data_IF_954778889558
#
_entry.id   IF_954778889558
#
_cell.length_a   1.000
_cell.length_b   1.000
_cell.length_c   1.000
_cell.angle_alpha   90.00
_cell.angle_beta   90.00
_cell.angle_gamma   90.00
#
_symmetry.space_group_name_H-M   'P 1'
#
loop_
_entity.id
_entity.type
_entity.pdbx_description
1 polymer ?
#
# COMPACT_ATOMS: atom_id res chain seq x y z
N UNK A 1 -54.56 21.42 0.42
CA UNK A 1 -53.51 22.03 0.48
C UNK A 1 -52.32 21.13 0.20
N UNK A 2 -52.61 19.71 0.09
CA UNK A 2 -51.38 18.76 0.42
C UNK A 2 -51.52 18.04 -1.15
N UNK A 3 -49.99 17.68 -1.86
CA UNK A 3 -49.64 16.55 -2.51
C UNK A 3 -49.44 17.47 -3.96
N UNK A 4 -47.86 17.79 -4.27
CA UNK A 4 -47.25 18.11 -5.38
C UNK A 4 -46.10 18.15 -5.17
N UNK A 5 -44.86 17.19 -5.03
CA UNK A 5 -43.90 17.43 -4.94
C UNK A 5 -42.96 16.36 -4.98
N UNK A 6 -43.30 15.37 -4.93
CA UNK A 6 -43.12 13.51 -5.70
C UNK A 6 -43.40 13.63 -7.27
N UNK A 7 -42.69 13.69 -8.20
CA UNK A 7 -42.67 13.29 -9.36
C UNK A 7 -41.68 14.23 -10.00
N UNK A 8 -40.10 14.53 -10.36
CA UNK A 8 -39.34 15.21 -11.11
C UNK A 8 -37.66 14.13 -11.04
N UNK A 9 -37.84 13.87 -10.00
CA UNK A 9 -36.11 13.00 -9.85
C UNK A 9 -36.16 11.14 -10.34
N UNK A 10 -37.12 10.78 -11.31
CA UNK A 10 -37.17 9.34 -11.77
C UNK A 10 -36.83 9.59 -13.03
N UNK A 11 -35.70 10.06 -13.96
CA UNK A 11 -35.56 9.81 -15.13
C UNK A 11 -33.71 10.48 -15.03
N UNK A 12 -32.80 9.58 -14.71
CA UNK A 12 -31.25 9.74 -15.01
C UNK A 12 -30.45 8.86 -14.60
N UNK A 13 -31.25 7.48 -13.72
CA UNK A 13 -30.24 6.64 -13.37
C UNK A 13 -30.57 5.38 -14.42
N UNK A 14 -29.48 5.70 -15.51
CA UNK A 14 -28.88 4.63 -16.22
C UNK A 14 -27.86 4.40 -15.59
N UNK A 15 -27.66 2.66 -15.22
CA UNK A 15 -26.49 2.14 -14.75
C UNK A 15 -25.36 1.65 -15.70
N UNK A 16 -24.30 2.68 -15.66
CA UNK A 16 -22.99 2.45 -15.82
C UNK A 16 -22.46 1.52 -15.04
N UNK A 17 -22.66 0.25 -15.26
CA UNK A 17 -21.76 -1.01 -14.96
C UNK A 17 -20.26 -0.72 -15.44
N UNK A 18 -19.67 -0.02 -14.76
CA UNK A 18 -18.36 0.20 -14.85
C UNK A 18 -17.44 -0.49 -13.86
N UNK A 19 -17.64 -1.67 -14.37
CA UNK A 19 -16.79 -2.72 -13.72
C UNK A 19 -15.09 -2.21 -13.39
N UNK A 20 -15.05 -1.81 -12.26
CA UNK A 20 -13.46 -1.97 -11.84
C UNK A 20 -12.80 -2.57 -12.08
N UNK A 21 -12.13 -2.85 -13.10
CA UNK A 21 -11.11 -3.95 -12.93
C UNK A 21 -10.16 -3.68 -12.01
N UNK A 22 -10.27 -4.81 -10.88
CA UNK A 22 -9.05 -4.84 -10.10
C UNK A 22 -8.29 -4.88 -10.46
N UNK A 23 -6.79 -4.15 -10.66
CA UNK A 23 -5.67 -4.36 -11.05
C UNK A 23 -4.81 -5.36 -10.41
N UNK A 24 -4.54 -6.44 -11.13
CA UNK A 24 -4.04 -7.39 -10.53
C UNK A 24 -2.65 -7.58 -10.32
N UNK A 25 -2.82 -6.89 -9.10
CA UNK A 25 -1.28 -6.92 -8.62
C UNK A 25 -0.37 -8.03 -8.54
N UNK A 26 0.52 -8.11 -9.28
CA UNK A 26 1.25 -9.48 -9.22
C UNK A 26 2.65 -9.13 -8.45
N UNK A 27 2.91 -10.10 -7.53
CA UNK A 27 4.26 -10.44 -6.69
C UNK A 27 5.58 -9.39 -7.04
N UNK A 28 6.16 -8.73 -7.20
CA UNK A 28 7.66 -8.28 -7.30
C UNK A 28 8.71 -8.87 -6.61
N UNK A 29 9.80 -8.89 -7.60
CA UNK A 29 10.55 -9.87 -6.73
C UNK A 29 11.47 -8.50 -5.92
N UNK A 30 10.70 -7.55 -5.70
CA UNK A 30 11.85 -6.37 -4.99
C UNK A 30 10.41 -5.87 -4.34
N UNK A 31 10.49 -5.80 -2.61
CA UNK A 31 9.76 -5.43 -1.97
C UNK A 31 9.84 -3.69 -1.50
N UNK A 32 8.73 -3.35 -1.82
CA UNK A 32 8.96 -1.29 -1.96
C UNK A 32 8.78 -1.30 0.01
N UNK A 33 9.38 -0.51 0.11
CA UNK A 33 9.74 0.07 1.72
C UNK A 33 7.92 0.92 2.29
N UNK A 34 7.77 0.44 3.49
CA UNK A 34 6.55 0.38 3.99
C UNK A 34 6.29 1.48 4.95
N UNK A 35 6.00 2.57 5.11
CA UNK A 35 5.79 3.19 6.78
C UNK A 35 4.45 3.30 6.60
N UNK A 36 4.18 2.63 8.21
CA UNK A 36 2.42 2.71 8.35
C UNK A 36 2.71 3.88 9.69
N UNK A 37 2.03 4.65 9.79
CA UNK A 37 1.43 5.68 10.86
C UNK A 37 -0.04 4.98 11.72
N UNK A 38 0.15 4.79 12.79
CA UNK A 38 -0.81 4.17 13.85
C UNK A 38 -0.93 5.61 14.62
N UNK A 39 -1.39 6.42 14.12
CA UNK A 39 -2.11 7.21 15.40
C UNK A 39 -3.00 6.63 17.01
N UNK A 40 -3.26 5.43 17.00
CA UNK A 40 -3.82 5.16 17.88
C UNK A 40 -5.27 6.02 18.59
N UNK A 41 -5.39 6.03 19.51
CA UNK A 41 -6.39 6.86 20.49
C UNK A 41 -5.93 8.15 20.32
N UNK A 42 -5.19 9.15 19.61
CA UNK A 42 -5.25 10.02 19.79
C UNK A 42 -5.65 10.98 18.46
N UNK A 43 -5.82 12.38 18.42
CA UNK A 43 -6.70 13.42 17.77
C UNK A 43 -7.44 14.01 18.28
N UNK A 44 -7.42 15.32 17.42
CA UNK A 44 -8.35 16.46 17.46
C UNK A 44 -8.36 17.13 16.05
N UNK A 45 -9.66 17.93 15.35
CA UNK A 45 -9.36 18.45 13.92
C UNK A 45 -7.90 19.28 13.93
N UNK A 46 -7.41 19.93 14.32
CA UNK A 46 -6.29 21.06 14.60
C UNK A 46 -5.11 20.17 14.54
N UNK A 47 -5.16 18.66 15.18
CA UNK A 47 -3.85 17.77 15.27
C UNK A 47 -3.55 17.26 13.73
N UNK A 48 -5.03 16.82 13.11
CA UNK A 48 -5.31 16.14 12.23
C UNK A 48 -4.77 17.30 11.04
N UNK A 49 -5.54 18.35 11.10
CA UNK A 49 -4.68 19.63 9.97
C UNK A 49 -3.36 19.76 9.94
N UNK A 50 -2.97 19.51 11.40
CA UNK A 50 -1.13 20.17 11.48
C UNK A 50 -0.46 18.74 11.01
N UNK A 51 -0.68 17.30 10.85
CA UNK A 51 -0.22 16.44 10.58
C UNK A 51 -0.04 16.26 9.12
N UNK A 52 -1.69 16.31 8.56
CA UNK A 52 -1.86 16.30 7.31
C UNK A 52 -1.12 17.03 5.96
N UNK A 53 -1.03 18.54 6.87
CA UNK A 53 -0.17 19.33 6.30
C UNK A 53 0.93 19.42 6.03
N UNK A 54 1.71 18.69 7.23
CA UNK A 54 3.04 18.02 7.47
C UNK A 54 3.33 17.04 6.50
N UNK A 55 2.48 15.98 6.06
CA UNK A 55 2.59 15.11 5.31
C UNK A 55 2.77 15.42 3.37
N UNK A 56 1.32 16.52 3.10
CA UNK A 56 1.30 16.89 1.96
C UNK A 56 3.03 17.90 1.49
N UNK A 57 3.24 18.41 2.45
CA UNK A 57 4.73 18.81 2.27
C UNK A 57 5.71 18.48 2.23
N UNK A 58 5.73 17.27 2.77
CA UNK A 58 7.15 16.60 2.91
C UNK A 58 7.33 16.24 1.68
N UNK A 59 8.68 15.80 1.54
CA UNK A 59 9.49 15.37 0.43
C UNK A 59 9.65 13.85 0.90
N UNK A 60 9.11 13.07 0.68
CA UNK A 60 9.00 11.31 0.65
C UNK A 60 9.29 10.63 -0.79
N UNK A 61 10.24 9.84 -1.15
CA UNK A 61 10.58 9.31 -2.48
C UNK A 61 9.50 8.24 -2.67
N UNK A 62 9.27 8.13 -3.72
CA UNK A 62 8.10 7.57 -4.87
C UNK A 62 8.21 6.11 -4.62
N UNK A 63 9.57 5.44 -4.02
CA UNK A 63 9.78 4.37 -3.68
C UNK A 63 9.78 3.75 -1.76
N UNK A 64 9.14 4.83 -1.43
CA UNK A 64 8.44 4.77 -0.07
C UNK A 64 6.40 4.90 -0.27
N UNK A 65 6.39 3.66 0.02
CA UNK A 65 4.80 3.53 0.60
C UNK A 65 4.19 3.96 1.98
N UNK A 66 3.72 5.03 2.35
CA UNK A 66 3.30 5.97 3.15
C UNK A 66 1.72 5.69 3.55
N UNK A 67 1.10 5.11 4.71
CA UNK A 67 -0.05 4.50 5.28
C UNK A 67 -0.67 5.33 6.16
N UNK A 68 -1.21 5.92 6.27
CA UNK A 68 -1.41 6.82 7.78
C UNK A 68 -2.91 6.33 8.76
N UNK A 69 -2.96 6.04 9.77
CA UNK A 69 -4.19 4.84 10.52
C UNK A 69 -5.14 6.07 11.13
N UNK A 70 -5.29 7.06 10.86
CA UNK A 70 -5.80 7.74 12.55
C UNK A 70 -7.57 7.02 12.64
N UNK A 71 -8.07 7.96 13.85
CA UNK A 71 -9.16 7.39 14.30
C UNK A 71 -10.49 7.42 13.74
N UNK A 72 -11.15 6.48 14.00
CA UNK A 72 -12.27 6.17 13.10
C UNK A 72 -13.03 7.58 12.33
N UNK A 73 -13.30 8.17 13.74
CA UNK A 73 -14.08 9.33 13.71
C UNK A 73 -13.18 10.58 12.65
N UNK A 74 -11.71 10.33 12.48
CA UNK A 74 -11.15 11.75 11.77
C UNK A 74 -10.69 10.75 10.41
N UNK A 75 -11.31 9.61 10.23
CA UNK A 75 -10.56 8.79 8.77
C UNK A 75 -11.47 10.11 7.59
N UNK A 76 -12.32 10.13 7.59
CA UNK A 76 -12.90 10.85 6.42
C UNK A 76 -12.01 12.20 5.86
N UNK A 77 -12.20 12.59 6.44
CA UNK A 77 -11.56 14.40 6.62
C UNK A 77 -9.80 14.03 6.55
N UNK A 78 -9.10 12.70 7.21
CA UNK A 78 -7.47 12.72 6.45
C UNK A 78 -7.37 12.37 4.90
N UNK A 79 -8.58 11.22 4.74
CA UNK A 79 -8.86 10.97 3.23
C UNK A 79 -8.87 12.06 2.06
N UNK A 80 -9.98 13.48 2.90
CA UNK A 80 -10.04 14.60 1.68
C UNK A 80 -8.53 15.65 1.83
N UNK A 81 -7.79 15.33 2.97
CA UNK A 81 -6.71 16.31 3.20
C UNK A 81 -5.39 15.86 2.27
N UNK A 82 -4.93 14.59 2.36
CA UNK A 82 -3.74 14.08 2.09
C UNK A 82 -3.85 14.26 0.54
N UNK A 83 -2.91 14.48 0.35
CA UNK A 83 -1.86 13.99 -1.31
C UNK A 83 -2.31 12.54 -1.73
N UNK A 84 -2.30 12.06 -3.13
CA UNK A 84 -2.70 11.43 -3.82
C UNK A 84 -1.89 10.00 -2.78
N UNK A 85 -0.27 10.46 -3.19
CA UNK A 85 0.79 9.79 -2.55
C UNK A 85 0.76 8.58 -1.53
N UNK A 86 -0.13 9.38 -0.40
CA UNK A 86 -0.24 9.16 0.84
C UNK A 86 -1.80 8.05 1.23
N UNK A 87 -1.62 7.12 1.71
CA UNK A 87 -3.17 6.27 1.66
C UNK A 87 -3.29 6.44 3.21
N UNK A 88 -4.54 6.01 3.46
CA UNK A 88 -5.43 6.04 4.99
C UNK A 88 -5.74 4.65 4.92
N UNK A 89 -5.21 4.04 6.15
CA UNK A 89 -6.06 2.39 6.99
C UNK A 89 -6.94 3.10 7.95
N UNK A 90 -8.16 2.26 8.23
CA UNK A 90 -8.60 1.75 9.59
C UNK A 90 -7.73 1.32 10.43
N UNK A 91 -7.99 1.68 11.74
CA UNK A 91 -7.32 0.76 12.92
C UNK A 91 -8.05 -0.21 13.33
N UNK A 92 -8.87 -1.11 12.95
CA UNK A 92 -9.70 -1.99 12.70
C UNK A 92 -10.51 -1.97 11.61
N UNK A 93 -10.94 -3.44 11.51
CA UNK A 93 -12.07 -3.49 11.01
C UNK A 93 -12.77 -4.96 11.17
N UNK A 94 -14.33 -5.55 10.85
CA UNK A 94 -15.24 -6.34 10.91
C UNK A 94 -14.99 -7.75 10.08
N UNK A 95 -15.17 -8.17 10.61
CA UNK A 95 -15.24 -9.61 9.14
C UNK A 95 -16.45 -10.34 9.56
N UNK A 96 -17.53 -9.65 10.15
CA UNK A 96 -19.21 -10.19 10.21
C UNK A 96 -19.90 -9.32 9.17
N UNK A 97 -19.61 -8.38 8.06
CA UNK A 97 -20.26 -7.83 7.33
C UNK A 97 -21.60 -7.25 7.98
N UNK A 98 -22.74 -6.26 6.76
CA UNK A 98 -23.78 -5.28 7.80
C UNK A 98 -24.48 -6.84 8.19
N UNK A 99 -24.85 -5.68 9.93
CA UNK A 99 -25.29 -6.31 10.63
C UNK A 99 -25.52 -5.80 12.41
N UNK A 100 -26.35 -6.18 13.14
CA UNK A 100 -26.82 -5.86 14.24
C UNK A 100 -25.15 -6.04 15.36
N UNK A 101 -23.89 -4.98 14.42
CA UNK A 101 -23.02 -4.97 15.24
C UNK A 101 -22.28 -3.44 15.68
N UNK A 102 -23.02 -2.87 16.53
CA UNK A 102 -23.10 -1.82 16.75
C UNK A 102 -21.79 -1.33 17.15
N UNK A 103 -21.57 0.08 16.45
CA UNK A 103 -19.60 -0.16 16.87
C UNK A 103 -18.74 0.14 15.70
N UNK A 104 -19.09 -1.19 14.77
CA UNK A 104 -18.39 -1.91 14.05
C UNK A 104 -18.00 -1.43 12.46
N UNK A 105 -17.09 -1.36 12.37
CA UNK A 105 -16.76 -1.07 10.56
C UNK A 105 -16.47 -2.40 9.41
N UNK A 106 -17.56 -2.50 8.49
CA UNK A 106 -16.99 -3.30 7.57
C UNK A 106 -15.83 -2.57 6.79
N UNK A 107 -15.47 -3.77 5.98
CA UNK A 107 -14.95 -3.09 4.55
C UNK A 107 -15.59 -2.84 3.73
N UNK A 108 -16.47 -2.90 3.12
CA UNK A 108 -17.44 -2.08 2.44
C UNK A 108 -17.25 -0.83 2.94
N UNK A 109 -17.62 -0.45 4.07
CA UNK A 109 -17.66 0.86 4.20
C UNK A 109 -16.63 1.79 4.11
N UNK A 110 -15.28 0.97 4.60
CA UNK A 110 -14.07 1.34 4.57
C UNK A 110 -13.55 2.02 2.82
N UNK A 111 -14.55 0.89 1.86
CA UNK A 111 -13.76 1.16 0.40
C UNK A 111 -15.11 2.36 -0.12
N UNK A 112 -16.13 2.71 0.53
CA UNK A 112 -17.04 3.88 0.22
C UNK A 112 -16.40 4.85 0.58
N UNK A 113 -15.48 4.55 1.86
CA UNK A 113 -14.63 6.64 2.26
C UNK A 113 -13.40 6.46 1.16
N UNK A 114 -12.84 5.79 0.77
CA UNK A 114 -11.55 6.07 0.09
C UNK A 114 -10.41 5.80 0.87
N UNK A 115 -11.01 4.95 2.13
CA UNK A 115 -10.05 4.14 2.91
C UNK A 115 -9.47 2.75 2.14
N UNK A 116 -8.53 2.44 1.69
CA UNK A 116 -7.73 1.40 1.10
C UNK A 116 -7.16 0.22 1.59
N UNK A 117 -6.69 0.81 3.44
CA UNK A 117 -6.12 -0.26 4.26
C UNK A 117 -6.86 -0.57 5.39
N UNK A 118 -6.27 -1.53 6.02
CA UNK A 118 -6.72 -1.79 7.68
C UNK A 118 -6.05 -2.22 8.48
N UNK A 119 -5.85 -2.00 9.43
CA UNK A 119 -4.87 -2.83 10.67
C UNK A 119 -5.55 -3.35 10.96
N UNK A 120 -5.30 -4.77 11.21
CA UNK A 120 -5.97 -6.10 11.87
C UNK A 120 -4.96 -6.80 13.11
N UNK A 121 -5.60 -7.39 13.94
CA UNK A 121 -4.94 -7.80 15.19
C UNK A 121 -3.34 -7.34 16.24
N UNK A 122 -3.67 -5.22 16.19
CA UNK A 122 -2.71 -4.93 16.45
C UNK A 122 -2.52 -5.45 18.16
N UNK A 123 -1.14 -5.21 18.81
CA UNK A 123 -0.91 -5.90 20.33
C UNK A 123 -1.99 -5.27 20.79
N UNK A 124 -2.65 -3.87 21.34
CA UNK A 124 -3.44 -3.13 22.16
C UNK A 124 -4.92 -3.81 22.21
N UNK A 125 -4.74 -4.58 20.53
CA UNK A 125 -6.94 -4.97 20.71
C UNK A 125 -6.57 -6.54 21.07
N UNK A 126 -5.73 -7.23 20.81
CA UNK A 126 -5.49 -8.89 21.33
C UNK A 126 -5.51 -8.44 22.95
N UNK A 127 -4.52 -7.73 23.74
CA UNK A 127 -4.29 -7.22 24.83
C UNK A 127 -5.61 -6.89 25.57
N UNK A 128 -6.17 -6.03 25.15
CA UNK A 128 -7.42 -4.88 26.34
C UNK A 128 -8.75 -5.51 25.15
N UNK A 129 -8.97 -5.92 24.09
CA UNK A 129 -10.07 -6.70 23.66
C UNK A 129 -10.41 -8.03 23.36
N UNK A 130 -9.85 -8.52 23.55
CA UNK A 130 -9.24 -9.84 23.82
C UNK A 130 -9.36 -11.00 22.14
N UNK A 131 -9.04 -9.90 21.02
CA UNK A 131 -8.89 -10.55 19.81
C UNK A 131 -7.71 -11.65 19.25
N UNK A 132 -8.84 -12.85 19.22
CA UNK A 132 -7.75 -14.03 18.82
C UNK A 132 -7.26 -13.86 17.74
N UNK A 133 -6.51 -15.10 17.52
CA UNK A 133 -5.63 -15.83 16.24
C UNK A 133 -6.60 -16.01 15.34
N UNK A 134 -7.65 -16.50 15.49
CA UNK A 134 -8.68 -17.02 14.31
C UNK A 134 -9.46 -15.34 14.07
N UNK A 135 -10.03 -14.76 14.92
CA UNK A 135 -10.20 -13.41 14.75
C UNK A 135 -9.60 -12.99 13.68
N UNK A 136 -8.21 -12.92 14.16
CA UNK A 136 -7.38 -11.67 13.35
C UNK A 136 -7.34 -12.25 11.96
N UNK A 137 -7.08 -13.38 11.91
CA UNK A 137 -6.89 -13.82 10.22
C UNK A 137 -8.63 -14.17 9.56
N UNK A 138 -9.44 -13.97 10.22
CA UNK A 138 -10.89 -13.41 9.43
C UNK A 138 -11.25 -12.35 9.08
N UNK A 139 -10.93 -11.47 10.15
CA UNK A 139 -10.67 -10.11 9.82
C UNK A 139 -9.62 -9.89 8.49
N UNK A 140 -8.60 -9.90 8.66
CA UNK A 140 -7.45 -9.62 7.38
C UNK A 140 -8.14 -10.40 5.96
N UNK A 141 -8.77 -11.51 6.42
CA UNK A 141 -8.89 -12.32 5.07
C UNK A 141 -10.33 -11.46 4.59
N UNK A 142 -11.50 -10.72 5.28
CA UNK A 142 -12.00 -10.38 5.00
C UNK A 142 -11.83 -8.88 4.50
N UNK A 143 -10.91 -7.95 5.06
CA UNK A 143 -10.53 -6.83 4.07
C UNK A 143 -9.72 -7.04 2.96
N UNK A 144 -9.32 -8.15 2.65
CA UNK A 144 -9.04 -8.20 1.14
C UNK A 144 -10.04 -8.97 0.17
N UNK A 145 -10.75 -9.65 0.68
CA UNK A 145 -12.11 -10.09 -0.22
C UNK A 145 -12.40 -8.59 -0.74
N UNK A 146 -12.53 -7.87 -0.33
CA UNK A 146 -13.12 -6.53 -0.27
C UNK A 146 -12.43 -5.60 -0.57
N UNK A 147 -11.55 -5.96 -1.34
CA UNK A 147 -10.27 -4.97 -1.63
C UNK A 147 -9.47 -3.90 -0.96
N UNK A 148 -9.85 -4.24 0.65
CA UNK A 148 -8.89 -3.76 1.55
C UNK A 148 -7.88 -4.27 1.90
N UNK A 149 -6.83 -3.48 1.52
CA UNK A 149 -5.55 -4.24 1.85
C UNK A 149 -4.73 -4.51 3.19
N UNK A 150 -4.31 -5.28 3.77
CA UNK A 150 -4.48 -5.52 5.25
C UNK A 150 -3.10 -5.40 6.20
N UNK A 151 -2.62 -4.30 6.86
CA UNK A 151 -1.69 -4.53 7.87
C UNK A 151 -1.87 -5.60 8.70
N UNK A 152 -1.39 -6.95 8.93
CA UNK A 152 -1.83 -8.02 9.81
C UNK A 152 -0.64 -7.47 11.20
N UNK A 153 -0.66 -7.67 12.14
CA UNK A 153 0.01 -7.49 13.11
C UNK A 153 0.07 -8.64 13.90
N UNK A 154 1.30 -9.16 14.07
CA UNK A 154 1.92 -10.21 15.23
C UNK A 154 2.69 -9.68 16.18
N UNK A 155 2.80 -10.20 17.28
CA UNK A 155 3.86 -10.13 18.54
C UNK A 155 3.86 -11.08 19.46
N UNK A 156 4.70 -10.99 20.24
CA UNK A 156 4.94 -11.79 21.24
C UNK A 156 5.26 -11.04 23.13
N UNK A 157 4.70 -10.88 24.03
CA UNK A 157 4.34 -10.60 25.12
C UNK A 157 6.46 -10.49 26.00
N UNK A 158 6.42 -9.86 26.91
CA UNK A 158 8.11 -9.83 27.02
C UNK A 158 8.24 -11.34 27.94
N UNK A 159 7.41 -11.69 28.70
CA UNK A 159 7.52 -12.83 29.48
C UNK A 159 7.07 -14.23 27.97
N UNK A 160 6.63 -14.19 26.70
CA UNK A 160 6.51 -15.42 26.06
C UNK A 160 8.50 -15.51 24.98
N UNK A 161 8.90 -13.84 25.43
CA UNK A 161 10.25 -13.59 25.11
C UNK A 161 11.36 -14.51 25.96
N UNK A 162 11.29 -13.97 27.33
CA UNK A 162 12.29 -14.46 28.57
C UNK A 162 11.55 -16.21 28.65
N UNK A 163 10.98 -16.57 28.49
CA UNK A 163 10.78 -18.31 28.34
C UNK A 163 10.87 -18.55 27.10
N UNK A 164 11.63 -18.06 26.00
CA UNK A 164 12.17 -18.93 24.39
C UNK A 164 10.78 -19.29 23.81
N UNK A 165 9.86 -18.81 24.03
CA UNK A 165 8.06 -18.67 22.87
C UNK A 165 8.34 -18.11 22.00
N UNK A 166 8.96 -16.71 22.03
CA UNK A 166 8.70 -16.00 20.21
C UNK A 166 7.96 -16.27 19.31
N UNK A 167 9.17 -17.47 18.72
CA UNK A 167 8.71 -18.12 17.25
C UNK A 167 7.52 -18.78 17.68
N UNK A 168 7.10 -19.63 18.66
CA UNK A 168 5.92 -20.94 18.81
C UNK A 168 4.95 -19.33 18.75
N UNK A 169 4.61 -18.39 19.60
CA UNK A 169 3.81 -17.32 19.75
C UNK A 169 2.74 -16.44 17.73
N UNK A 170 4.81 -16.23 17.45
CA UNK A 170 4.57 -15.93 16.13
C UNK A 170 4.07 -16.44 15.03
N UNK A 171 4.50 -17.88 15.49
CA UNK A 171 4.06 -18.87 13.86
C UNK A 171 2.72 -19.50 14.22
N UNK A 172 2.26 -19.32 15.54
CA UNK A 172 0.39 -19.36 15.69
C UNK A 172 -0.66 -18.49 15.35
N UNK A 173 -0.03 -17.23 15.88
CA UNK A 173 -0.34 -16.04 15.06
C UNK A 173 -0.72 -15.62 13.23
N UNK A 174 0.40 -15.71 12.91
CA UNK A 174 1.00 -16.20 11.29
C UNK A 174 -0.11 -16.91 10.56
N UNK A 175 -0.01 -18.22 11.47
CA UNK A 175 -0.83 -19.76 10.61
C UNK A 175 -1.97 -19.11 10.64
N UNK A 176 -2.98 -18.69 11.77
CA UNK A 176 -4.41 -18.29 11.34
C UNK A 176 -4.47 -17.28 10.60
N UNK A 177 -3.46 -16.17 10.19
CA UNK A 177 -4.10 -15.55 9.54
C UNK A 177 -3.48 -16.29 7.47
N UNK A 178 -2.50 -17.06 7.40
CA UNK A 178 -2.35 -17.86 6.66
C UNK A 178 -3.62 -18.59 6.31
N UNK A 179 -3.72 -19.34 7.02
CA UNK A 179 -5.10 -20.37 7.01
C UNK A 179 -6.50 -19.75 6.51
N UNK A 180 -6.62 -18.07 6.73
CA UNK A 180 -7.64 -17.67 6.17
C UNK A 180 -7.49 -16.88 4.83
N UNK A 181 -6.37 -16.36 4.79
CA UNK A 181 -5.92 -16.32 3.46
C UNK A 181 -6.43 -16.05 2.20
N UNK A 182 -7.19 -15.46 1.79
CA UNK A 182 -8.05 -15.72 -0.51
C UNK A 182 -6.37 -16.27 -0.94
N UNK A 183 -7.19 -16.91 -2.04
CA UNK A 183 -5.94 -16.88 -2.88
C UNK A 183 -5.38 -15.87 -3.62
N UNK A 184 -4.39 -15.88 -3.64
CA UNK A 184 -3.80 -14.18 -3.99
C UNK A 184 -3.34 -13.34 -3.28
N UNK A 185 -4.07 -13.35 -1.99
CA UNK A 185 -4.39 -12.22 -1.22
C UNK A 185 -2.87 -11.91 -0.14
N UNK A 186 -2.09 -12.70 -0.83
CA UNK A 186 -0.76 -12.17 0.12
C UNK A 186 -0.13 -10.89 -0.76
N UNK A 187 -0.59 -9.94 -1.79
CA UNK A 187 0.22 -9.26 -2.64
C UNK A 187 -0.37 -7.87 -1.63
N UNK A 188 -1.73 -8.07 -0.66
CA UNK A 188 -2.57 -7.02 -0.43
C UNK A 188 -1.97 -7.14 1.22
N UNK A 189 -1.64 -8.09 1.73
CA UNK A 189 -0.61 -8.47 2.98
C UNK A 189 0.44 -7.67 3.70
N UNK A 190 0.44 -7.17 4.47
CA UNK A 190 2.00 -7.01 5.09
C UNK A 190 1.81 -6.81 6.62
N UNK A 191 2.84 -8.15 6.56
CA UNK A 191 2.79 -8.12 8.28
C UNK A 191 3.83 -7.44 8.94
N UNK A 192 3.30 -7.07 10.08
CA UNK A 192 4.01 -6.22 11.00
C UNK A 192 4.45 -6.87 12.36
N UNK A 193 5.24 -6.94 12.57
CA UNK A 193 6.11 -7.79 13.92
C UNK A 193 6.29 -6.85 14.76
N UNK A 194 5.69 -6.87 15.83
CA UNK A 194 5.55 -5.80 16.68
C UNK A 194 5.97 -6.88 18.13
N UNK A 195 7.39 -6.43 18.75
CA UNK A 195 7.33 -7.21 20.18
C UNK A 195 6.31 -6.43 20.95
N UNK A 196 5.59 -6.74 21.80
CA UNK A 196 4.43 -6.31 22.46
C UNK A 196 5.48 -5.45 23.75
N UNK A 197 6.75 -5.93 24.44
CA UNK A 197 7.53 -5.33 25.40
C UNK A 197 8.07 -4.18 24.79
N UNK A 198 7.57 -3.55 23.42
CA UNK A 198 9.14 -2.57 22.64
C UNK A 198 8.08 -1.55 22.39
N UNK A 199 6.74 -1.78 22.69
CA UNK A 199 5.77 -0.89 22.41
C UNK A 199 5.27 -0.13 23.05
N UNK A 200 5.82 1.60 23.45
CA UNK A 200 5.48 2.50 24.40
C UNK A 200 6.46 2.67 25.21
N UNK A 201 7.27 1.58 25.41
CA UNK A 201 7.99 1.70 26.94
C UNK A 201 9.15 2.25 26.49
N UNK A 202 10.02 2.79 25.89
CA UNK A 202 11.09 3.24 25.38
C UNK A 202 11.92 1.92 25.15
N UNK A 203 11.95 0.67 25.19
CA UNK A 203 12.76 -0.26 25.12
C UNK A 203 12.59 -0.56 23.56
N UNK A 204 13.81 -0.68 22.92
CA UNK A 204 13.48 -1.06 21.79
C UNK A 204 14.57 -2.65 21.55
N UNK A 205 13.94 -3.60 20.45
CA UNK A 205 14.81 -4.75 20.40
C UNK A 205 15.89 -3.80 19.71
N UNK A 206 16.91 -4.71 19.84
CA UNK A 206 17.90 -4.65 18.96
C UNK A 206 17.94 -4.77 17.27
N UNK A 207 19.11 -4.16 16.28
CA UNK A 207 18.63 -4.47 15.38
C UNK A 207 19.07 -5.97 15.07
N UNK A 208 20.11 -6.65 15.47
CA UNK A 208 20.02 -8.01 15.54
C UNK A 208 18.36 -8.90 15.92
N UNK A 209 17.58 -8.52 16.91
CA UNK A 209 16.85 -9.28 17.53
C UNK A 209 15.19 -9.41 16.47
N UNK A 210 15.56 -8.11 15.93
CA UNK A 210 14.43 -7.46 14.56
C UNK A 210 14.72 -8.40 13.66
N UNK A 211 15.92 -8.41 12.91
CA UNK A 211 16.17 -9.23 11.58
C UNK A 211 16.08 -10.70 11.98
N UNK A 212 16.87 -11.06 13.21
CA UNK A 212 16.80 -12.80 13.66
C UNK A 212 15.10 -13.21 13.82
N UNK A 213 13.99 -11.92 13.95
CA UNK A 213 12.53 -12.45 13.68
C UNK A 213 12.46 -12.78 12.23
N UNK A 214 12.73 -11.65 11.80
CA UNK A 214 11.83 -10.95 10.23
C UNK A 214 12.37 -12.01 9.37
N UNK A 215 14.17 -12.40 9.57
CA UNK A 215 14.30 -13.72 8.79
C UNK A 215 13.64 -15.44 9.01
N UNK A 216 13.61 -15.25 10.12
CA UNK A 216 12.65 -16.76 10.79
C UNK A 216 11.09 -16.70 10.25
N UNK A 217 10.28 -15.46 10.20
CA UNK A 217 9.19 -15.42 9.84
C UNK A 217 9.31 -15.51 7.93
N UNK A 218 10.04 -14.70 7.75
CA UNK A 218 10.25 -14.82 6.19
C UNK A 218 10.26 -16.31 5.58
N UNK A 219 11.86 -16.71 6.48
CA UNK A 219 11.51 -18.35 6.37
C UNK A 219 10.66 -19.26 6.23
N UNK A 220 9.66 -19.22 7.44
CA UNK A 220 8.31 -19.75 7.69
C UNK A 220 6.99 -19.71 6.30
N UNK A 221 7.12 -18.20 6.06
CA UNK A 221 5.79 -18.33 4.65
C UNK A 221 7.11 -18.91 3.00
N UNK A 222 8.02 -18.94 2.89
CA UNK A 222 8.90 -19.54 2.32
C UNK A 222 8.81 -21.36 2.23
N UNK A 223 8.41 -21.82 3.60
CA UNK A 223 7.94 -23.79 3.45
C UNK A 223 6.65 -23.62 3.12
N UNK A 224 5.35 -22.62 4.34
CA UNK A 224 4.59 -22.58 4.49
C UNK A 224 3.04 -22.06 3.40
N UNK A 225 4.23 -21.37 2.75
CA UNK A 225 2.73 -20.86 1.90
C UNK A 225 3.36 -21.24 0.56
N UNK A 226 4.70 -20.09 -0.16
CA UNK A 226 5.26 -20.09 -1.58
C UNK A 226 6.40 -19.24 -1.53
N UNK A 227 7.74 -20.13 -1.92
CA UNK A 227 8.93 -18.81 -2.48
C UNK A 227 8.33 -17.49 -2.44
N UNK A 228 7.26 -17.65 -3.62
CA UNK A 228 7.20 -16.52 -4.39
C UNK A 228 6.18 -15.01 -3.07
N UNK A 229 5.33 -15.93 -2.38
CA UNK A 229 4.75 -15.01 -1.07
C UNK A 229 5.93 -14.54 -0.38
N UNK A 230 6.95 -15.70 -0.05
CA UNK A 230 8.27 -15.07 0.93
C UNK A 230 9.07 -13.73 0.28
N UNK A 231 9.24 -13.58 -0.89
CA UNK A 231 9.91 -12.95 -1.63
C UNK A 231 9.01 -11.67 -1.43
N UNK A 232 8.00 -11.57 -1.70
CA UNK A 232 6.89 -10.38 -2.50
C UNK A 232 6.49 -10.03 -0.71
N UNK A 233 5.89 -10.09 -0.06
CA UNK A 233 6.07 -9.79 1.53
C UNK A 233 6.30 -9.19 2.30
N UNK A 234 6.03 -8.14 2.87
CA UNK A 234 6.46 -7.65 3.31
C UNK A 234 6.35 -7.89 4.75
N UNK A 235 7.47 -7.47 5.64
CA UNK A 235 7.31 -7.72 6.81
C UNK A 235 8.23 -6.55 7.73
N UNK A 236 6.98 -5.58 8.47
CA UNK A 236 7.46 -3.88 8.84
C UNK A 236 7.62 -4.05 10.42
N UNK A 237 8.26 -3.37 10.73
CA UNK A 237 8.89 -3.42 12.24
C UNK A 237 8.10 -2.53 13.02
N UNK A 238 7.13 -2.65 14.73
CA UNK A 238 6.51 -1.66 15.12
C UNK A 238 6.83 -1.53 16.53
N UNK A 239 8.11 -2.19 17.12
CA UNK A 239 8.91 -1.86 18.58
C UNK A 239 9.64 -0.30 18.56
N UNK A 240 8.89 0.36 18.89
CA UNK A 240 9.38 1.68 19.12
C UNK A 240 10.56 2.59 18.15
N UNK A 241 10.09 2.54 16.96
CA UNK A 241 10.68 3.29 15.92
C UNK A 241 10.67 4.43 16.08
N UNK A 242 12.10 5.41 16.02
CA UNK A 242 11.68 6.78 16.13
C UNK A 242 12.65 7.56 15.02
N UNK A 243 13.11 8.62 14.92
CA UNK A 243 13.78 9.59 13.94
C UNK A 243 15.88 8.90 14.34
N UNK A 244 16.04 8.58 15.23
CA UNK A 244 17.23 7.77 15.28
C UNK A 244 17.83 6.51 15.14
N UNK A 245 16.53 5.63 15.45
CA UNK A 245 16.85 4.46 15.12
C UNK A 245 16.81 4.06 13.81
N UNK A 246 15.53 4.48 13.12
CA UNK A 246 15.23 4.08 11.75
C UNK A 246 15.99 3.70 10.69
N UNK A 247 16.85 4.78 10.67
CA UNK A 247 17.94 4.61 9.48
C UNK A 247 18.66 3.26 9.58
N UNK A 248 18.98 2.51 11.20
CA UNK A 248 19.71 1.73 10.98
C UNK A 248 18.44 -0.12 10.81
N UNK A 249 17.77 0.45 11.36
CA UNK A 249 16.61 -0.94 10.98
C UNK A 249 16.12 -0.84 9.87
N UNK A 250 16.23 0.20 8.97
CA UNK A 250 15.95 0.23 7.46
C UNK A 250 17.07 -0.19 6.83
N UNK A 251 18.48 -0.43 7.41
CA UNK A 251 19.58 -1.69 6.18
C UNK A 251 19.24 -2.90 6.54
N UNK A 252 18.33 -3.15 7.82
CA UNK A 252 18.46 -5.01 7.53
C UNK A 252 17.80 -5.62 6.36
N UNK A 253 18.20 -6.51 6.00
CA UNK A 253 17.56 -7.63 4.60
C UNK A 253 15.92 -7.85 4.74
N UNK A 254 15.96 -8.27 6.06
CA UNK A 254 14.50 -8.68 5.85
C UNK A 254 13.35 -7.83 6.89
N UNK A 255 14.12 -6.74 6.91
CA UNK A 255 13.03 -5.39 7.10
C UNK A 255 12.49 -4.58 6.08
N UNK A 256 11.27 -4.38 6.13
CA UNK A 256 10.65 -3.86 4.67
C UNK A 256 10.05 -2.62 5.02
N UNK A 257 10.24 -2.06 6.23
CA UNK A 257 9.58 -0.54 6.73
C UNK A 257 9.53 -1.26 7.93
N UNK A 258 8.60 -0.03 8.53
CA UNK A 258 7.96 0.46 9.54
C UNK A 258 6.28 0.38 9.79
N UNK A 259 5.86 0.14 10.91
CA UNK A 259 4.61 0.17 11.58
C UNK A 259 4.87 1.44 12.98
N UNK A 260 4.10 2.37 13.19
CA UNK A 260 5.24 4.17 13.58
C UNK A 260 3.81 4.21 14.47
N UNK A 261 4.01 4.13 15.96
CA UNK A 261 3.11 4.86 17.01
C UNK A 261 3.87 6.05 17.31
N UNK A 262 3.70 6.52 18.37
CA UNK A 262 3.79 7.86 19.10
C UNK A 262 4.70 8.95 18.32
N UNK A 263 5.98 8.00 17.37
CA UNK A 263 6.81 9.28 16.53
C UNK A 263 5.83 9.48 15.36
N UNK A 264 4.96 8.76 14.97
CA UNK A 264 3.80 9.22 13.66
C UNK A 264 3.07 10.65 14.33
N UNK A 265 2.67 10.70 15.04
CA UNK A 265 2.33 12.22 15.55
C UNK A 265 2.89 12.98 15.60
N UNK A 266 4.11 13.37 15.00
CA UNK A 266 5.38 14.10 15.33
C UNK A 266 6.16 14.43 14.08
N UNK A 267 6.97 15.54 13.85
CA UNK A 267 7.39 16.08 12.32
C UNK A 267 8.64 14.59 12.32
N UNK A 268 9.19 14.29 13.00
CA UNK A 268 9.93 13.20 13.26
C UNK A 268 9.64 11.72 12.50
N UNK A 269 8.12 11.69 11.93
CA UNK A 269 7.85 10.68 10.82
C UNK A 269 7.97 10.80 9.81
N UNK A 270 8.81 12.29 8.84
CA UNK A 270 9.09 12.51 7.76
C UNK A 270 10.57 11.96 7.70
N UNK A 271 10.98 12.13 8.74
CA UNK A 271 12.58 11.56 8.39
C UNK A 271 12.85 10.07 8.65
N UNK A 272 11.62 9.22 9.30
CA UNK A 272 11.27 7.42 9.12
C UNK A 272 10.94 7.27 8.19
N UNK A 273 9.95 8.12 7.35
CA UNK A 273 9.37 7.74 5.64
C UNK A 273 10.49 7.99 4.94
N UNK A 274 12.42 8.66 5.41
CA UNK A 274 13.12 8.88 4.56
C UNK A 274 13.90 7.95 4.80
N UNK A 275 14.08 6.98 5.84
CA UNK A 275 14.55 6.15 6.53
C UNK A 275 15.98 5.66 5.40
N UNK A 276 15.46 5.27 4.51
CA UNK A 276 16.42 4.44 3.59
C UNK A 276 17.27 5.29 2.46
N UNK A 277 17.12 6.48 2.67
CA UNK A 277 17.66 7.83 1.46
C UNK A 277 17.59 8.01 0.42
N UNK A 278 18.52 7.87 -0.43
CA UNK A 278 18.85 7.88 -1.86
C UNK A 278 18.94 6.57 -1.91
N UNK A 279 19.11 5.42 -1.61
CA UNK A 279 19.20 3.91 -2.14
C UNK A 279 17.72 3.68 -2.59
N UNK A 280 17.12 4.48 -2.36
CA UNK A 280 15.56 4.27 -3.13
C UNK A 280 15.64 4.85 -4.63
N UNK A 281 16.44 4.39 -5.37
CA UNK A 281 16.70 4.66 -6.50
C UNK A 281 14.99 3.96 -7.47
N UNK A 282 14.10 4.24 -7.56
CA UNK A 282 13.32 4.62 -8.20
C UNK A 282 12.58 2.78 -7.93
N UNK A 283 11.37 2.98 -6.87
CA UNK A 283 10.43 1.52 -7.27
C UNK A 283 9.78 1.28 -8.33
N UNK A 284 10.43 1.66 -9.53
CA UNK A 284 9.32 1.77 -10.59
C UNK A 284 10.66 1.02 -11.42
N UNK A 285 10.70 0.16 -12.40
CA UNK A 285 11.23 -0.76 -13.28
C UNK A 285 10.84 -0.30 -14.44
N UNK A 286 11.86 0.93 -14.70
CA UNK A 286 12.11 2.09 -15.86
C UNK A 286 12.32 1.43 -17.38
N UNK A 287 11.23 1.25 -18.18
CA UNK A 287 11.69 0.76 -19.41
C UNK A 287 11.27 1.88 -20.23
N UNK A 288 12.42 1.12 -21.37
CA UNK A 288 12.23 1.28 -22.69
C UNK A 288 11.18 0.86 -23.84
N UNK A 289 10.47 1.32 -24.65
CA UNK A 289 9.90 0.88 -25.89
C UNK A 289 10.66 1.15 -26.98
N UNK A 290 11.56 0.06 -27.68
CA UNK A 290 11.83 -0.04 -28.89
C UNK A 290 10.82 -0.49 -30.04
N UNK A 291 9.84 0.32 -30.65
CA UNK A 291 9.13 0.28 -31.38
C UNK A 291 7.91 0.34 -30.93
N UNK A 292 6.80 1.01 -31.73
CA UNK A 292 5.35 1.76 -31.03
C UNK A 292 4.08 0.69 -32.05
N UNK A 293 4.66 -0.31 -32.52
CA UNK A 293 3.30 -1.01 -33.09
C UNK A 293 2.63 -1.50 -32.48
N UNK A 294 1.87 -3.28 -32.92
CA UNK A 294 1.25 -3.60 -31.57
C UNK A 294 1.63 -3.77 -30.42
N UNK A 295 3.07 -4.16 -30.21
CA UNK A 295 3.34 -5.11 -28.91
C UNK A 295 3.56 -3.45 -28.30
N UNK A 296 4.29 -2.55 -28.56
CA UNK A 296 4.62 -1.34 -27.89
C UNK A 296 3.68 -0.38 -27.19
N UNK A 297 2.55 -0.50 -27.73
CA UNK A 297 1.18 0.23 -27.59
C UNK A 297 0.89 -0.47 -26.30
N UNK A 298 0.75 -2.24 -26.03
CA UNK A 298 0.32 -3.02 -25.38
C UNK A 298 0.91 -3.03 -24.32
N UNK A 299 2.59 -2.69 -24.32
CA UNK A 299 3.82 -2.54 -23.30
C UNK A 299 3.13 -1.13 -22.37
N UNK A 300 2.95 -0.05 -23.28
CA UNK A 300 2.69 1.11 -22.70
C UNK A 300 1.16 0.99 -21.99
N UNK A 301 0.13 0.69 -22.36
CA UNK A 301 -1.05 0.51 -21.74
C UNK A 301 -0.75 -0.29 -20.50
N UNK A 302 -0.07 -1.82 -20.26
CA UNK A 302 0.37 -2.78 -19.47
C UNK A 302 1.03 -1.50 -18.33
N UNK A 303 1.81 -1.12 -18.90
CA UNK A 303 2.66 -0.37 -17.94
C UNK A 303 1.52 0.55 -16.80
N UNK A 304 0.92 1.22 -17.53
CA UNK A 304 0.36 2.61 -16.59
C UNK A 304 -0.32 1.67 -16.46
N UNK A 305 -1.33 0.79 -16.33
CA UNK A 305 -1.92 -0.41 -15.10
C UNK A 305 -1.48 -0.89 -13.94
N UNK A 306 0.16 -0.67 -14.37
CA UNK A 306 0.83 -1.13 -12.76
C UNK A 306 1.32 0.12 -12.43
N UNK A 307 1.36 0.00 -11.06
CA UNK A 307 1.85 1.07 -10.18
C UNK A 307 3.39 0.66 -9.69
N UNK A 308 4.21 -0.42 -10.38
CA UNK A 308 6.26 -0.22 -10.16
C UNK A 308 6.30 -0.30 -11.49
N UNK A 309 6.20 -0.30 -12.77
CA UNK A 309 6.25 -0.09 -14.15
C UNK A 309 6.15 1.78 -14.19
N UNK A 310 7.31 2.00 -15.05
CA UNK A 310 7.59 3.20 -15.55
C UNK A 310 8.22 3.61 -17.07
N UNK A 311 7.21 3.30 -18.30
CA UNK A 311 7.48 3.88 -19.40
C UNK A 311 8.39 5.61 -19.62
N UNK A 312 9.35 5.57 -19.49
CA UNK A 312 10.41 6.63 -19.42
C UNK A 312 10.43 7.34 -21.10
N UNK A 313 11.16 6.23 -21.94
CA UNK A 313 11.53 6.78 -23.03
C UNK A 313 10.31 5.53 -24.55
N UNK A 314 10.28 6.33 -25.54
CA UNK A 314 10.11 5.48 -26.94
C UNK A 314 10.89 5.71 -27.94
N UNK A 315 11.51 4.76 -28.77
CA UNK A 315 12.31 5.30 -29.58
C UNK A 315 11.62 4.44 -30.91
N UNK A 316 10.80 5.17 -31.82
CA UNK A 316 10.77 4.91 -33.09
C UNK A 316 10.63 5.76 -34.33
N UNK A 317 12.00 4.95 -35.63
CA UNK A 317 12.37 5.82 -36.33
C UNK A 317 11.18 6.11 -37.40
N UNK A 318 9.96 5.90 -37.46
CA UNK A 318 8.72 6.07 -38.30
C UNK A 318 7.85 6.36 -37.84
N UNK A 319 7.68 6.60 -36.65
CA UNK A 319 6.18 6.96 -35.86
C UNK A 319 6.13 7.95 -34.81
N UNK A 320 5.64 9.10 -35.56
CA UNK A 320 6.03 10.64 -34.31
C UNK A 320 5.12 10.88 -33.11
N UNK A 321 5.41 11.15 -32.39
CA UNK A 321 4.75 11.43 -31.42
C UNK A 321 3.00 11.92 -31.11
N UNK A 322 2.69 12.58 -31.87
CA UNK A 322 1.26 12.88 -32.37
C UNK A 322 0.53 11.96 -32.79
N UNK A 323 1.43 10.98 -34.02
CA UNK A 323 0.80 9.83 -34.46
C UNK A 323 0.72 8.66 -33.48
N UNK A 324 1.55 8.76 -32.48
CA UNK A 324 1.54 7.88 -31.22
C UNK A 324 0.56 8.05 -30.21
N UNK A 325 -0.31 9.40 -30.26
CA UNK A 325 -0.93 9.68 -29.60
C UNK A 325 -2.80 9.22 -29.88
N UNK A 326 -2.62 9.74 -31.22
CA UNK A 326 -3.81 9.56 -32.12
C UNK A 326 -4.14 8.17 -32.39
N UNK A 327 -2.94 7.14 -32.47
CA UNK A 327 -3.27 5.32 -32.76
C UNK A 327 -3.41 4.85 -30.95
N UNK A 328 -3.10 5.66 -30.53
CA UNK A 328 -3.59 4.79 -29.04
C UNK A 328 -4.93 5.68 -28.57
N UNK A 329 -5.65 6.58 -29.04
CA UNK A 329 -6.90 7.15 -28.93
C UNK A 329 -8.07 6.61 -29.66
N UNK A 330 -7.74 6.05 -30.90
CA UNK A 330 -8.61 5.16 -32.36
C UNK A 330 -7.64 3.96 -32.54
N UNK A 331 -6.99 3.44 -31.35
CA UNK A 331 -6.73 1.99 -31.90
C UNK A 331 -7.45 0.88 -32.29
N UNK A 332 -7.73 0.65 -33.14
CA UNK A 332 -8.70 -0.27 -33.39
C UNK A 332 -8.33 -1.92 -33.44
N UNK A 333 -7.07 -2.12 -32.82
CA UNK A 333 -6.52 -3.65 -32.45
C UNK A 333 -7.19 -3.69 -31.22
N UNK A 334 -6.56 -2.97 -30.36
CA UNK A 334 -6.60 -2.85 -28.65
C UNK A 334 -8.07 -1.62 -28.11
N UNK A 335 -9.21 -1.04 -28.50
CA UNK A 335 -9.37 -0.23 -28.49
C UNK A 335 -9.34 0.85 -27.77
N UNK A 336 -10.31 2.15 -27.75
CA UNK A 336 -10.08 3.49 -26.76
C UNK A 336 -8.91 3.13 -25.54
N UNK A 337 -7.70 3.66 -25.38
CA UNK A 337 -6.79 3.38 -24.39
C UNK A 337 -7.88 4.49 -23.38
N UNK A 338 -7.95 4.13 -22.10
CA UNK A 338 -8.64 4.42 -20.95
C UNK A 338 -7.67 5.18 -19.69
N UNK A 339 -6.57 6.12 -20.88
CA UNK A 339 -5.79 6.53 -20.26
C UNK A 339 -5.97 8.13 -21.14
N UNK A 340 -5.15 9.40 -20.16
CA UNK A 340 -5.63 10.69 -20.45
C UNK A 340 -4.03 10.64 -21.86
N UNK A 341 -4.81 11.04 -23.34
CA UNK A 341 -3.73 10.64 -24.08
C UNK A 341 -3.43 12.37 -24.80
N UNK A 342 -2.22 13.14 -24.41
CA UNK A 342 -1.88 14.29 -25.29
C UNK A 342 -0.47 13.75 -25.74
N UNK A 343 0.41 14.97 -26.72
CA UNK A 343 1.65 15.30 -27.30
C UNK A 343 1.95 16.59 -27.17
N UNK A 344 3.18 16.96 -26.35
CA UNK A 344 3.97 18.36 -26.78
C UNK A 344 5.38 18.04 -26.67
N UNK A 345 5.87 19.23 -27.69
CA UNK A 345 7.38 19.54 -28.02
C UNK A 345 8.09 18.17 -27.99
N UNK A 346 7.60 17.07 -29.00
CA UNK A 346 8.32 16.16 -29.50
C UNK A 346 7.77 14.73 -28.93
N UNK A 347 7.12 14.84 -27.57
CA UNK A 347 7.09 13.87 -26.65
C UNK A 347 5.35 13.23 -26.41
N UNK A 348 5.29 12.36 -26.07
CA UNK A 348 4.04 11.42 -26.06
C UNK A 348 3.79 12.17 -24.22
N UNK A 349 2.41 12.47 -24.23
CA UNK A 349 1.80 12.90 -22.46
C UNK A 349 1.25 11.78 -22.44
N UNK A 350 0.96 11.17 -21.03
CA UNK A 350 0.05 9.90 -21.21
C UNK A 350 -0.29 10.49 -19.11
N UNK A 351 -1.36 10.20 -19.06
CA UNK A 351 -2.09 10.65 -17.79
C UNK A 351 -1.20 12.07 -17.01
N UNK A 352 -1.05 13.17 -18.00
CA UNK A 352 0.15 14.01 -17.81
C UNK A 352 1.41 14.19 -17.28
N UNK A 353 1.92 12.47 -17.70
CA UNK A 353 3.25 12.15 -17.99
C UNK A 353 3.89 12.71 -18.73
N UNK A 354 5.23 13.40 -18.93
CA UNK A 354 5.95 13.11 -19.96
C UNK A 354 6.66 12.08 -20.72
N UNK A 355 6.68 11.37 -21.76
CA UNK A 355 7.28 10.19 -22.12
C UNK A 355 8.14 10.85 -23.47
N UNK A 356 9.79 10.52 -23.31
CA UNK A 356 10.78 11.16 -24.23
C UNK A 356 10.42 9.88 -25.54
N UNK A 357 10.06 10.86 -26.46
CA UNK A 357 10.16 9.87 -27.85
C UNK A 357 11.27 10.51 -28.60
N UNK A 358 12.19 9.12 -29.10
CA UNK A 358 13.19 9.23 -30.00
C UNK A 358 12.80 8.60 -31.71
N UNK A 359 13.57 9.03 -32.51
CA UNK A 359 13.38 8.79 -34.27
C UNK A 359 14.93 7.94 -34.40
N UNK A 360 15.44 7.54 -33.92
CA UNK A 360 16.68 6.83 -34.39
C UNK A 360 16.59 5.54 -34.49
N UNK A 361 17.44 5.32 -35.73
CA UNK A 361 17.78 4.01 -36.52
C UNK A 361 18.85 3.00 -35.79
N UNK A 362 19.90 3.85 -35.05
CA UNK A 362 20.76 2.89 -34.21
C UNK A 362 20.78 2.96 -32.65
N UNK A 363 20.55 1.45 -32.79
CA UNK A 363 19.64 1.27 -31.21
C UNK A 363 21.14 1.68 -29.77
N UNK A 364 22.14 1.91 -30.51
CA UNK A 364 23.57 2.12 -29.72
C UNK A 364 23.63 3.57 -29.33
N UNK A 365 22.65 4.82 -30.31
CA UNK A 365 22.85 6.18 -30.42
C UNK A 365 21.54 6.30 -29.42
N UNK A 366 20.50 5.54 -28.67
CA UNK A 366 19.22 5.81 -28.34
C UNK A 366 20.04 6.32 -27.15
N UNK A 367 19.21 7.65 -26.24
CA UNK A 367 19.17 7.92 -25.08
C UNK A 367 18.06 7.50 -24.53
N UNK A 368 18.24 6.14 -24.00
CA UNK A 368 16.88 6.12 -23.14
C UNK A 368 16.79 6.72 -22.07
#
# INVERSE_FOLDING_TARGET
MFAKSVISRAASAQVSQGTKLTAVRSLSSQRQFFVGGNWKCNGSVELVDKLTAGLNNANIPDSVQVVIAPPAIYASQVVQQLRESVEVASQDVSHRGEGAFTGDLTPDMLGDNDISWAITGHSERRALHGETNEEVGEKTAAAIKKGISAIACIGETLQQRESGQTMEVLLAQLKAIADKMPEGGWVDCVIAYEPVWAIGTGKVATPAQAQEVHKDLRAWLAKNVSKEVADSTRIIYGGSVNGKNCKELAQLPDVDGFLVGGASLKPEFIDICNATGDKGKSAFIEMGINGFGRIGRLVLRASDHHMWTRVNAINDPFISADYMAYMLKYDTVHGVADVDITHADGNLIVNGRTIKVFSEMDPTKIKW
#
